data_IF_303743368061
#
_entry.id   IF_303743368061
#
_cell.length_a   1.000
_cell.length_b   1.000
_cell.length_c   1.000
_cell.angle_alpha   90.00
_cell.angle_beta   90.00
_cell.angle_gamma   90.00
#
_symmetry.space_group_name_H-M   'P 1'
#
loop_
_entity.id
_entity.type
_entity.pdbx_description
1 polymer ?
#
# COMPACT_ATOMS: atom_id res chain seq x y z
N UNK A 1 29.90 25.56 5.26
CA UNK A 1 29.08 26.06 6.44
C UNK A 1 29.11 27.51 5.86
N UNK A 2 27.74 28.39 5.54
CA UNK A 2 27.90 29.47 5.02
C UNK A 2 26.92 30.64 5.51
N UNK A 3 26.85 31.94 5.29
CA UNK A 3 26.16 33.19 6.12
C UNK A 3 25.79 33.33 7.23
N UNK A 4 27.11 34.43 7.92
CA UNK A 4 26.65 35.38 8.78
C UNK A 4 26.35 36.65 8.62
N UNK A 5 24.88 36.70 9.40
CA UNK A 5 24.30 37.86 8.86
C UNK A 5 24.89 39.10 9.65
N UNK A 6 24.35 40.45 9.12
CA UNK A 6 23.71 41.47 9.85
C UNK A 6 23.41 42.79 8.81
N UNK A 7 22.20 43.72 9.76
CA UNK A 7 21.29 44.41 8.92
C UNK A 7 21.56 46.12 8.51
N UNK A 8 21.07 47.05 7.95
CA UNK A 8 20.74 48.36 8.10
C UNK A 8 21.34 49.42 7.44
N UNK A 9 20.20 50.07 7.01
CA UNK A 9 19.71 51.57 7.12
C UNK A 9 19.36 51.98 6.56
N UNK A 10 17.87 52.56 6.88
CA UNK A 10 16.75 53.67 6.30
C UNK A 10 17.31 54.65 5.56
N UNK A 11 16.82 55.25 4.02
CA UNK A 11 16.44 56.56 3.99
C UNK A 11 15.00 56.43 3.10
N UNK A 12 14.20 58.16 3.25
CA UNK A 12 13.22 58.04 2.31
C UNK A 12 13.11 59.36 2.33
N UNK A 13 12.35 60.22 1.71
CA UNK A 13 11.07 60.27 0.39
C UNK A 13 11.47 61.32 -0.46
N UNK A 14 11.14 61.38 -1.66
CA UNK A 14 10.39 62.45 -2.28
C UNK A 14 9.90 61.95 -3.73
N UNK A 15 8.56 62.89 -4.12
CA UNK A 15 7.47 62.71 -5.18
C UNK A 15 7.98 63.22 -6.11
N UNK A 16 7.68 62.81 -7.35
CA UNK A 16 6.91 63.45 -8.33
C UNK A 16 6.38 62.71 -9.80
N UNK A 17 5.11 62.74 -9.91
CA UNK A 17 4.48 62.51 -11.33
C UNK A 17 4.76 62.62 -13.05
N UNK A 18 4.56 60.94 -13.93
CA UNK A 18 3.74 61.29 -14.91
C UNK A 18 3.34 60.39 -15.78
N UNK A 19 2.61 59.80 -16.65
CA UNK A 19 2.69 58.88 -17.29
C UNK A 19 3.25 58.97 -18.83
N UNK A 20 3.09 57.39 -18.87
CA UNK A 20 2.89 56.90 -20.70
C UNK A 20 3.17 55.69 -20.88
N UNK A 21 2.02 55.06 -21.53
CA UNK A 21 1.89 53.47 -21.78
C UNK A 21 2.86 53.40 -22.74
N UNK A 22 3.11 51.66 -22.90
CA UNK A 22 2.65 50.99 -24.19
C UNK A 22 1.64 49.64 -24.52
N UNK A 23 0.91 49.63 -24.57
CA UNK A 23 1.07 48.44 -25.70
C UNK A 23 0.84 47.11 -25.17
N UNK A 24 -0.39 46.74 -25.16
CA UNK A 24 -0.97 45.39 -25.47
C UNK A 24 -0.70 43.63 -25.50
N UNK A 25 -1.18 43.40 -24.83
CA UNK A 25 -1.29 41.62 -24.54
C UNK A 25 -2.98 41.26 -24.58
N UNK A 26 -3.57 40.79 -25.14
CA UNK A 26 -4.80 39.93 -25.81
C UNK A 26 -4.65 38.81 -24.54
N UNK A 27 -5.35 39.26 -23.74
CA UNK A 27 -5.50 38.04 -22.41
C UNK A 27 -7.14 37.30 -22.92
N UNK A 28 -6.44 36.13 -24.23
CA UNK A 28 -7.53 35.60 -24.74
C UNK A 28 -8.15 35.06 -23.28
N UNK A 29 -9.79 35.61 -23.04
CA UNK A 29 -10.89 35.78 -22.38
C UNK A 29 -11.02 33.94 -23.33
N UNK A 30 -11.28 32.87 -22.38
CA UNK A 30 -11.80 31.29 -22.72
C UNK A 30 -13.11 31.22 -21.08
N UNK A 31 -13.66 32.33 -21.24
CA UNK A 31 -15.28 31.81 -20.29
C UNK A 31 -15.56 30.77 -20.89
N UNK A 32 -16.40 29.59 -20.64
CA UNK A 32 -17.07 29.41 -20.09
C UNK A 32 -17.66 28.08 -19.66
N UNK A 33 -18.25 27.70 -19.05
CA UNK A 33 -19.31 26.21 -18.85
C UNK A 33 -18.21 24.79 -18.81
N UNK A 34 -17.48 24.39 -18.05
CA UNK A 34 -17.79 23.50 -17.64
C UNK A 34 -18.14 23.73 -15.68
N UNK A 35 -19.30 23.40 -15.58
CA UNK A 35 -19.56 23.72 -14.21
C UNK A 35 -18.44 22.90 -13.27
N UNK A 36 -17.87 23.81 -12.52
CA UNK A 36 -16.72 23.82 -11.44
C UNK A 36 -17.23 22.74 -10.75
N UNK A 37 -17.85 21.05 -10.99
CA UNK A 37 -17.87 20.34 -9.76
C UNK A 37 -16.74 20.50 -8.66
N UNK A 38 -16.82 21.14 -7.45
CA UNK A 38 -15.96 20.74 -6.75
C UNK A 38 -16.42 19.94 -5.43
N UNK A 39 -15.57 19.28 -4.80
CA UNK A 39 -15.99 18.93 -3.73
C UNK A 39 -15.30 19.84 -2.31
N UNK A 40 -16.28 20.52 -1.66
CA UNK A 40 -16.19 20.32 -0.37
C UNK A 40 -15.03 19.44 0.69
N UNK A 41 -14.27 20.20 1.45
CA UNK A 41 -12.98 19.07 2.02
C UNK A 41 -13.28 18.24 3.01
N UNK A 42 -14.87 18.47 3.64
CA UNK A 42 -15.23 17.34 4.28
C UNK A 42 -16.27 16.45 3.58
N UNK A 43 -16.38 16.61 2.73
CA UNK A 43 -16.98 16.10 1.17
C UNK A 43 -15.99 14.68 0.85
N UNK A 44 -15.02 15.01 0.68
CA UNK A 44 -13.65 14.49 0.53
C UNK A 44 -13.30 13.24 1.56
N UNK A 45 -13.35 14.03 2.45
CA UNK A 45 -12.97 13.19 3.89
C UNK A 45 -14.12 12.52 4.32
N UNK A 46 -15.14 12.40 3.99
CA UNK A 46 -16.30 12.10 4.17
C UNK A 46 -16.27 10.47 3.25
N UNK A 47 -16.32 10.83 2.08
CA UNK A 47 -16.33 9.94 0.82
C UNK A 47 -15.40 9.00 0.58
N UNK A 48 -14.30 9.45 0.83
CA UNK A 48 -12.96 8.96 0.77
C UNK A 48 -12.38 8.38 2.05
N UNK A 49 -13.17 8.64 3.05
CA UNK A 49 -12.34 8.38 4.47
C UNK A 49 -10.77 8.50 4.61
N UNK A 50 -10.83 10.08 4.27
CA UNK A 50 -9.45 10.20 4.84
C UNK A 50 -9.10 11.55 5.45
N UNK A 51 -8.07 11.53 6.63
CA UNK A 51 -7.74 12.54 7.32
C UNK A 51 -7.29 13.69 6.53
N UNK A 52 -7.30 15.09 7.21
CA UNK A 52 -7.40 16.50 7.06
C UNK A 52 -6.59 17.01 6.59
N UNK A 53 -5.36 16.12 7.57
CA UNK A 53 -4.12 16.54 7.39
C UNK A 53 -3.39 16.06 5.98
N UNK A 54 -3.85 15.15 5.85
CA UNK A 54 -3.22 13.98 4.73
C UNK A 54 -3.90 14.42 2.93
N UNK A 55 -4.87 14.98 3.16
CA UNK A 55 -5.82 15.62 2.22
C UNK A 55 -5.31 16.83 1.61
N UNK A 56 -5.08 17.64 2.61
CA UNK A 56 -4.28 18.69 2.34
C UNK A 56 -2.41 18.40 1.60
N UNK A 57 -1.77 17.68 2.49
CA UNK A 57 -0.77 17.74 2.16
C UNK A 57 0.02 16.95 0.57
N UNK A 58 -1.46 16.03 0.53
CA UNK A 58 -1.78 15.02 -0.77
C UNK A 58 -2.02 15.92 -1.83
N UNK A 59 -3.36 17.21 -1.71
CA UNK A 59 -3.51 17.94 -2.58
C UNK A 59 -2.48 19.16 -2.65
N UNK A 60 -1.45 19.44 -2.37
CA UNK A 60 -0.32 20.09 -2.67
C UNK A 60 0.50 19.26 -3.10
N UNK A 61 1.21 17.98 -2.79
CA UNK A 61 1.67 17.35 -3.76
C UNK A 61 1.44 16.53 -4.76
N UNK A 62 0.33 16.88 -5.36
CA UNK A 62 -0.36 16.38 -6.87
C UNK A 62 -0.93 17.26 -7.17
N UNK A 63 -1.03 18.17 -6.85
CA UNK A 63 -0.93 19.69 -7.74
C UNK A 63 -2.35 19.80 -7.92
N UNK A 64 -3.34 19.41 -7.00
CA UNK A 64 -5.03 19.44 -6.98
C UNK A 64 -5.30 20.93 -7.27
N UNK A 65 -6.18 21.18 -8.15
CA UNK A 65 -6.85 22.64 -7.90
C UNK A 65 -7.37 22.87 -6.59
N UNK A 66 -7.29 23.79 -5.90
CA UNK A 66 -7.77 24.38 -4.77
C UNK A 66 -8.75 25.64 -4.36
N UNK A 67 -9.80 25.75 -4.51
CA UNK A 67 -10.33 27.10 -4.02
C UNK A 67 -10.82 27.20 -2.92
N UNK A 68 -10.70 28.34 -2.29
CA UNK A 68 -10.97 29.04 -0.65
C UNK A 68 -11.90 30.26 -0.71
N UNK A 69 -13.23 28.89 -0.40
CA UNK A 69 -14.68 29.91 -0.13
C UNK A 69 -14.91 30.20 1.64
N UNK A 70 -15.60 31.31 1.29
CA UNK A 70 -15.69 31.05 3.17
C UNK A 70 -14.79 30.44 4.05
N UNK A 71 -13.75 30.77 3.75
CA UNK A 71 -12.34 30.35 4.87
C UNK A 71 -12.47 28.66 4.82
N UNK A 72 -13.45 27.93 4.32
CA UNK A 72 -12.99 26.30 3.64
C UNK A 72 -12.44 26.56 2.51
N UNK A 73 -11.65 25.06 2.21
CA UNK A 73 -11.53 24.84 1.37
C UNK A 73 -12.10 23.51 0.46
N UNK A 74 -12.46 24.00 -0.97
CA UNK A 74 -12.88 23.21 -2.18
C UNK A 74 -11.79 22.64 -3.45
N UNK A 75 -12.01 21.57 -3.37
CA UNK A 75 -11.42 20.99 -4.31
C UNK A 75 -12.28 20.06 -5.89
N UNK A 76 -11.06 20.24 -7.34
CA UNK A 76 -11.82 20.05 -8.26
C UNK A 76 -12.07 18.56 -8.11
N UNK A 77 -13.46 18.15 -8.48
CA UNK A 77 -14.18 16.99 -8.61
C UNK A 77 -13.09 15.63 -9.47
N UNK A 78 -12.86 16.22 -10.69
CA UNK A 78 -12.31 15.89 -11.47
C UNK A 78 -10.86 15.39 -11.28
N UNK A 79 -10.07 16.05 -10.50
CA UNK A 79 -8.69 16.02 -10.37
C UNK A 79 -8.82 14.99 -8.75
N UNK A 80 -9.84 15.29 -7.88
CA UNK A 80 -10.04 14.13 -6.52
C UNK A 80 -10.33 12.88 -7.37
N UNK A 81 -11.42 12.74 -8.17
CA UNK A 81 -11.59 11.04 -8.54
C UNK A 81 -10.50 10.75 -9.55
N UNK A 82 -9.79 11.74 -10.33
CA UNK A 82 -8.45 11.15 -11.23
C UNK A 82 -7.45 10.39 -9.99
N UNK A 83 -7.59 11.31 -8.58
CA UNK A 83 -6.42 10.91 -7.88
C UNK A 83 -6.89 9.69 -6.83
N UNK A 84 -8.14 9.81 -6.62
CA UNK A 84 -8.60 8.39 -6.23
C UNK A 84 -9.58 7.23 -6.73
N UNK A 85 -9.80 7.27 -7.66
CA UNK A 85 -10.38 6.68 -9.06
C UNK A 85 -9.43 5.84 -9.55
N UNK A 86 -8.48 5.71 -9.76
CA UNK A 86 -7.38 4.32 -9.11
C UNK A 86 -7.64 3.70 -8.47
N UNK A 87 -8.90 3.98 -7.92
CA UNK A 87 -9.70 2.59 -6.88
C UNK A 87 -9.82 1.24 -7.82
N UNK A 88 -8.89 0.28 -7.97
CA UNK A 88 -9.14 -1.10 -8.48
C UNK A 88 -9.58 -1.56 -7.48
N UNK A 89 -11.15 -2.12 -8.33
CA UNK A 89 -12.38 -2.46 -8.13
C UNK A 89 -12.43 -2.91 -6.20
N UNK A 90 -12.53 -1.65 -5.62
CA UNK A 90 -12.25 -2.00 -3.81
C UNK A 90 -13.43 -2.40 -3.75
N UNK A 91 -14.51 -2.57 -4.49
CA UNK A 91 -15.82 -3.07 -3.89
C UNK A 91 -16.22 -4.34 -3.90
N UNK A 92 -15.32 -4.80 -4.66
CA UNK A 92 -15.50 -6.35 -5.19
C UNK A 92 -14.61 -6.86 -4.29
N UNK A 93 -13.61 -6.86 -3.05
CA UNK A 93 -12.95 -7.20 -2.17
C UNK A 93 -14.17 -6.97 -0.79
N UNK A 94 -14.76 -7.67 -0.22
CA UNK A 94 -15.27 -7.96 0.81
C UNK A 94 -14.82 -8.24 1.92
N UNK A 95 -13.41 -8.41 2.64
CA UNK A 95 -12.79 -8.69 3.48
C UNK A 95 -11.57 -8.34 3.45
N UNK A 96 -11.67 -6.76 4.72
CA UNK A 96 -10.10 -6.01 4.62
C UNK A 96 -9.77 -6.29 6.26
N UNK A 97 -8.32 -6.67 6.03
CA UNK A 97 -8.04 -7.04 7.34
C UNK A 97 -6.85 -5.48 8.14
N UNK A 98 -6.65 -5.40 9.05
CA UNK A 98 -5.56 -4.36 9.70
C UNK A 98 -3.65 -5.27 9.85
N UNK A 99 -3.15 -4.71 9.93
CA UNK A 99 -2.13 -5.03 10.51
C UNK A 99 -1.91 -5.87 11.44
N UNK A 100 -2.46 -5.21 12.79
CA UNK A 100 -2.85 -6.26 13.39
C UNK A 100 -3.16 -7.79 13.67
N UNK A 101 -4.76 -7.67 13.17
CA UNK A 101 -5.31 -8.93 12.53
C UNK A 101 -4.75 -10.01 11.39
N UNK A 102 -3.58 -9.63 10.20
CA UNK A 102 -2.36 -9.66 9.60
C UNK A 102 -1.73 -10.30 10.10
N UNK A 103 -0.82 -9.92 11.19
CA UNK A 103 0.37 -10.22 12.48
C UNK A 103 -0.43 -11.48 12.93
N UNK A 104 -1.43 -11.72 14.05
CA UNK A 104 -2.11 -12.49 14.29
C UNK A 104 -2.74 -13.83 13.50
N UNK A 105 -3.31 -13.87 12.80
CA UNK A 105 -4.01 -14.76 11.63
C UNK A 105 -2.57 -15.30 10.71
N UNK A 106 -1.73 -14.17 10.37
CA UNK A 106 -0.67 -14.91 9.43
C UNK A 106 0.63 -14.93 10.27
N UNK A 107 0.90 -14.34 11.42
CA UNK A 107 2.25 -14.29 11.86
C UNK A 107 3.21 -13.45 11.17
N UNK A 108 2.85 -12.62 10.10
CA UNK A 108 3.76 -11.69 9.21
C UNK A 108 3.90 -10.46 9.84
N UNK A 109 4.88 -10.25 10.38
CA UNK A 109 5.56 -8.80 10.88
C UNK A 109 5.27 -7.94 9.82
N UNK A 110 4.66 -6.64 10.48
CA UNK A 110 3.91 -5.47 9.66
C UNK A 110 5.06 -4.95 8.99
N UNK A 111 6.56 -5.24 9.31
CA UNK A 111 7.67 -4.58 7.87
C UNK A 111 7.69 -5.75 6.90
N UNK A 112 7.46 -6.91 7.28
CA UNK A 112 7.54 -8.11 5.97
C UNK A 112 6.01 -7.70 5.39
N UNK A 113 5.10 -7.61 5.83
CA UNK A 113 3.62 -7.44 5.31
C UNK A 113 3.39 -6.56 4.32
N UNK A 114 4.37 -4.88 4.95
CA UNK A 114 4.25 -3.87 4.02
C UNK A 114 5.47 -4.78 2.41
N UNK A 115 6.35 -5.08 2.57
CA UNK A 115 7.29 -5.81 1.79
C UNK A 115 6.33 -6.89 0.58
N UNK A 116 5.60 -7.74 1.24
CA UNK A 116 4.91 -8.36 0.59
C UNK A 116 3.99 -7.70 -0.17
N UNK A 117 3.33 -7.02 0.23
CA UNK A 117 2.06 -6.51 -0.81
C UNK A 117 2.35 -5.54 -1.56
N UNK A 118 3.60 -4.66 -1.53
CA UNK A 118 4.07 -3.97 -2.31
C UNK A 118 4.66 -5.08 -3.89
N UNK A 119 5.59 -6.20 -3.11
CA UNK A 119 5.76 -7.42 -3.92
C UNK A 119 4.78 -8.07 -4.87
N UNK A 120 3.53 -8.43 -4.64
CA UNK A 120 2.67 -9.17 -5.18
C UNK A 120 1.18 -8.21 -5.76
N UNK A 121 1.47 -6.98 -5.15
CA UNK A 121 0.03 -5.77 -5.97
C UNK A 121 -0.95 -6.16 -5.10
N UNK A 122 -0.81 -6.71 -4.28
CA UNK A 122 -2.39 -6.75 -3.34
C UNK A 122 -2.73 -5.46 -3.03
N UNK A 123 -4.13 -5.07 -3.51
CA UNK A 123 -4.79 -3.84 -2.94
C UNK A 123 -4.92 -4.09 -1.29
N UNK A 124 -4.82 -2.50 -1.37
CA UNK A 124 -4.44 -1.25 -0.08
C UNK A 124 -5.64 -0.82 0.20
N UNK A 125 -6.46 -0.57 1.64
CA UNK A 125 -7.52 0.45 1.48
C UNK A 125 -6.77 1.03 2.76
N UNK A 126 -6.80 2.40 2.56
CA UNK A 126 -6.07 2.94 3.60
C UNK A 126 -7.73 4.10 4.47
N UNK A 127 -8.04 3.93 5.64
CA UNK A 127 -8.99 4.67 6.27
C UNK A 127 -8.27 5.54 7.52
N UNK A 128 -9.09 6.62 7.78
CA UNK A 128 -8.52 7.53 8.83
C UNK A 128 -7.09 6.80 9.60
N UNK A 129 -6.23 7.10 8.44
CA UNK A 129 -4.94 6.79 8.55
C UNK A 129 -4.54 4.97 9.00
N UNK A 130 -5.41 3.85 9.41
CA UNK A 130 -5.15 2.80 9.16
C UNK A 130 -5.09 2.30 7.89
N UNK A 131 -4.08 1.16 7.61
CA UNK A 131 -4.24 0.19 6.55
C UNK A 131 -4.60 -0.85 6.34
N UNK A 132 -5.49 -0.90 5.76
CA UNK A 132 -6.38 -2.44 5.71
C UNK A 132 -5.80 -3.36 4.12
N UNK A 133 -5.83 -4.46 4.33
CA UNK A 133 -5.24 -5.41 3.52
C UNK A 133 -6.57 -6.57 3.04
N UNK A 134 -6.24 -6.20 1.68
CA UNK A 134 -7.50 -7.87 1.20
C UNK A 134 -6.65 -8.66 1.77
N UNK A 135 -7.95 -9.52 2.38
CA UNK A 135 -7.82 -10.94 3.21
C UNK A 135 -7.42 -11.91 2.04
N UNK A 136 -8.46 -11.61 1.14
CA UNK A 136 -8.74 -12.83 -0.34
C UNK A 136 -7.57 -12.90 -1.22
N UNK A 137 -6.62 -12.06 -1.19
CA UNK A 137 -5.60 -12.11 -1.74
C UNK A 137 -4.22 -12.16 -0.84
N UNK A 138 -4.28 -12.09 0.59
CA UNK A 138 -3.55 -12.76 1.15
C UNK A 138 -3.59 -13.97 1.43
N UNK A 139 -4.50 -14.59 1.24
CA UNK A 139 -4.74 -16.11 1.17
C UNK A 139 -4.75 -16.78 0.04
N UNK A 140 -5.09 -16.44 -1.11
CA UNK A 140 -4.89 -16.93 -2.40
C UNK A 140 -3.03 -17.30 -2.62
N UNK A 141 -2.58 -16.46 -2.34
CA UNK A 141 -0.70 -16.28 -2.47
C UNK A 141 0.19 -17.19 -1.46
N UNK A 142 -0.83 -17.61 -0.43
CA UNK A 142 -0.51 -18.60 0.35
C UNK A 142 -0.82 -19.97 0.37
N UNK A 143 -1.60 -20.07 -1.01
CA UNK A 143 -1.81 -21.35 -0.98
C UNK A 143 -2.40 -22.15 -0.36
N UNK A 144 -3.07 -22.18 0.83
CA UNK A 144 -4.07 -23.10 1.98
C UNK A 144 -4.57 -23.83 1.78
N UNK A 145 -4.63 -24.56 0.24
CA UNK A 145 -5.06 -25.25 0.20
C UNK A 145 -4.50 -26.43 -0.04
N UNK A 146 -3.44 -26.47 -0.48
CA UNK A 146 -2.18 -27.51 -0.65
C UNK A 146 -1.67 -27.65 1.01
N UNK A 147 -1.58 -26.74 1.88
CA UNK A 147 -0.90 -26.94 2.89
C UNK A 147 -1.91 -28.18 3.62
N UNK A 148 -3.43 -28.12 3.56
CA UNK A 148 -4.35 -28.99 3.99
C UNK A 148 -4.31 -30.59 3.01
N UNK A 149 -4.06 -30.36 2.04
CA UNK A 149 -3.67 -31.55 1.22
C UNK A 149 -3.11 -32.88 1.86
N UNK A 150 -3.85 -34.05 1.11
CA UNK A 150 -3.51 -35.24 2.15
C UNK A 150 -2.24 -35.85 1.45
N UNK A 151 -1.92 -35.64 0.06
CA UNK A 151 -0.67 -35.67 -0.77
C UNK A 151 0.64 -35.21 -0.06
N UNK A 152 0.66 -34.28 0.78
CA UNK A 152 1.60 -33.88 1.19
C UNK A 152 2.13 -33.86 2.77
N UNK A 153 3.14 -34.12 3.50
CA UNK A 153 3.30 -33.67 4.83
C UNK A 153 3.98 -32.47 4.68
N UNK A 154 3.62 -32.02 6.19
CA UNK A 154 4.69 -30.88 6.59
C UNK A 154 5.79 -31.38 7.65
N UNK A 155 6.93 -30.57 7.31
CA UNK A 155 8.05 -30.79 8.42
C UNK A 155 7.60 -31.60 9.88
N UNK A 156 6.56 -30.58 10.40
CA UNK A 156 6.28 -30.66 11.26
C UNK A 156 5.50 -32.07 11.70
N UNK A 157 4.32 -32.92 10.85
CA UNK A 157 3.82 -33.72 10.79
C UNK A 157 5.14 -35.17 10.55
N UNK A 158 6.20 -35.12 9.68
CA UNK A 158 7.07 -35.95 9.52
C UNK A 158 8.01 -36.12 10.97
N UNK A 159 8.34 -35.28 11.77
CA UNK A 159 8.53 -35.04 12.96
C UNK A 159 7.91 -36.23 13.67
N UNK A 160 6.66 -35.74 13.71
CA UNK A 160 6.01 -36.18 14.97
C UNK A 160 6.04 -37.99 14.26
N UNK A 161 5.33 -38.20 13.33
CA UNK A 161 5.05 -39.40 12.59
C UNK A 161 6.84 -40.31 13.08
N UNK A 162 7.59 -39.75 12.46
CA UNK A 162 8.86 -40.70 12.56
C UNK A 162 10.43 -40.57 13.61
N UNK A 163 9.90 -39.20 14.18
CA UNK A 163 10.57 -38.82 15.49
C UNK A 163 12.11 -38.57 15.55
N UNK A 164 11.89 -37.88 14.02
CA UNK A 164 13.21 -37.10 13.15
C UNK A 164 13.08 -35.52 13.37
N UNK A 165 14.68 -34.91 13.80
CA UNK A 165 14.69 -33.48 13.99
C UNK A 165 14.56 -32.95 12.72
N UNK A 166 13.98 -31.65 12.63
CA UNK A 166 13.85 -30.93 11.62
C UNK A 166 15.06 -30.40 10.45
N UNK A 167 16.06 -30.47 11.22
CA UNK A 167 17.76 -30.81 10.72
C UNK A 167 17.73 -31.88 9.88
N UNK A 168 17.68 -33.17 10.66
CA UNK A 168 17.80 -34.18 9.85
C UNK A 168 16.86 -34.52 8.43
N UNK A 169 15.73 -34.37 9.04
CA UNK A 169 14.63 -33.94 7.76
C UNK A 169 14.90 -33.51 6.64
N UNK A 170 15.43 -32.09 6.84
CA UNK A 170 16.22 -31.25 5.74
C UNK A 170 17.73 -31.35 5.48
N UNK A 171 18.16 -32.66 5.71
CA UNK A 171 19.49 -33.33 5.50
C UNK A 171 19.00 -34.00 4.56
N UNK A 172 17.80 -35.12 4.88
CA UNK A 172 17.28 -36.26 4.16
C UNK A 172 16.78 -35.26 2.84
N UNK A 173 15.81 -34.48 3.16
CA UNK A 173 15.62 -33.94 2.06
C UNK A 173 16.71 -33.71 0.31
N UNK A 174 17.39 -33.13 1.08
CA UNK A 174 18.43 -32.74 0.26
C UNK A 174 19.52 -33.91 -0.40
N UNK A 175 20.02 -34.78 0.36
CA UNK A 175 20.64 -35.72 -0.14
C UNK A 175 19.55 -36.94 -1.45
N UNK A 176 18.10 -37.25 -0.76
CA UNK A 176 17.24 -37.97 -1.32
C UNK A 176 16.65 -37.55 -2.50
N UNK A 177 17.15 -36.00 -2.97
CA UNK A 177 16.04 -35.15 -3.87
C UNK A 177 14.63 -35.31 -3.78
N UNK A 178 14.23 -35.45 -2.50
CA UNK A 178 12.46 -35.24 -2.50
C UNK A 178 11.93 -33.83 -2.47
N UNK A 179 11.08 -33.97 -3.38
CA UNK A 179 10.48 -33.18 -3.88
C UNK A 179 9.70 -32.30 -3.33
N UNK A 180 10.18 -30.89 -3.21
CA UNK A 180 9.55 -29.86 -1.80
C UNK A 180 8.82 -29.10 -2.37
N UNK A 181 7.45 -28.38 -1.82
CA UNK A 181 7.10 -27.43 -2.44
C UNK A 181 6.94 -25.96 -1.14
N UNK A 182 7.99 -25.03 -1.22
CA UNK A 182 7.78 -23.89 -0.31
C UNK A 182 6.48 -23.42 -0.73
N UNK A 183 5.69 -23.47 0.72
CA UNK A 183 4.15 -22.68 0.69
C UNK A 183 4.58 -21.45 2.15
N UNK A 184 4.28 -20.30 1.71
CA UNK A 184 5.21 -19.76 2.94
C UNK A 184 6.07 -19.35 3.86
N UNK A 185 5.97 -19.70 5.28
CA UNK A 185 7.34 -20.20 5.83
C UNK A 185 7.34 -21.87 6.10
N UNK A 186 6.02 -22.61 5.36
CA UNK A 186 6.38 -24.43 5.98
C UNK A 186 6.78 -24.67 4.25
N UNK A 187 7.48 -25.79 4.66
CA UNK A 187 7.99 -26.65 3.66
C UNK A 187 6.96 -27.77 3.31
N UNK A 188 6.70 -28.19 2.45
CA UNK A 188 5.75 -29.19 1.62
C UNK A 188 6.30 -30.54 1.32
N UNK A 189 6.17 -31.63 2.09
CA UNK A 189 7.35 -32.53 1.41
C UNK A 189 5.98 -33.88 0.91
N UNK A 190 6.62 -34.23 -1.12
CA UNK A 190 5.35 -35.04 -1.10
C UNK A 190 5.52 -37.00 -0.03
N UNK A 191 4.70 -36.92 0.22
CA UNK A 191 3.91 -37.78 1.21
C UNK A 191 4.58 -39.64 0.66
N UNK A 192 4.33 -39.72 -0.70
CA UNK A 192 5.01 -40.78 -1.44
C UNK A 192 6.75 -41.17 -1.19
N UNK A 193 7.40 -40.17 -1.36
CA UNK A 193 9.08 -39.65 -1.46
C UNK A 193 8.65 -39.87 -0.02
N UNK A 194 8.49 -38.94 1.11
CA UNK A 194 9.36 -39.44 2.58
C UNK A 194 8.49 -40.95 2.82
N UNK A 195 7.37 -41.65 2.46
CA UNK A 195 7.57 -42.68 3.00
C UNK A 195 8.05 -44.05 2.57
N UNK A 196 8.42 -43.65 0.82
CA UNK A 196 9.87 -45.02 0.25
C UNK A 196 11.01 -44.22 1.30
N UNK A 197 11.54 -42.99 1.52
CA UNK A 197 13.11 -43.07 1.73
C UNK A 197 12.99 -43.64 3.19
N UNK A 198 11.70 -43.53 4.04
CA UNK A 198 11.76 -43.80 5.74
C UNK A 198 12.05 -45.17 5.44
N UNK A 199 11.30 -46.02 4.64
CA UNK A 199 11.19 -47.46 4.32
C UNK A 199 12.77 -47.92 4.26
N UNK A 200 13.44 -46.91 3.39
CA UNK A 200 14.56 -47.63 2.44
C UNK A 200 15.31 -47.56 3.65
N UNK A 201 15.33 -46.57 4.93
CA UNK A 201 16.27 -46.57 6.15
C UNK A 201 16.16 -47.34 6.98
N UNK A 202 15.17 -47.89 6.95
CA UNK A 202 14.54 -49.06 8.16
C UNK A 202 14.59 -50.83 7.43
N UNK A 203 15.61 -50.83 6.19
CA UNK A 203 16.23 -52.01 6.01
C UNK A 203 17.81 -51.81 6.26
#
# INVERSE_FOLDING_TARGET
PYHRILPGKTSTPRKSSSSSLPAKREKREKESEEVLDFYSGEEVMSLFKVKQSWLYTSAKRNHIPICRIAGKNYYSKKHIDEFFGVAVDISEITDWLLTEEVEELFGMKPTALRAYTYRHKIPTKREYGRTYYSKSHLNELRRTDLVNDERYYTVEQVQQIYGLSSANICHIVKVKHIEKIKVGVKNLLLRSDVERVMAERNK
#
